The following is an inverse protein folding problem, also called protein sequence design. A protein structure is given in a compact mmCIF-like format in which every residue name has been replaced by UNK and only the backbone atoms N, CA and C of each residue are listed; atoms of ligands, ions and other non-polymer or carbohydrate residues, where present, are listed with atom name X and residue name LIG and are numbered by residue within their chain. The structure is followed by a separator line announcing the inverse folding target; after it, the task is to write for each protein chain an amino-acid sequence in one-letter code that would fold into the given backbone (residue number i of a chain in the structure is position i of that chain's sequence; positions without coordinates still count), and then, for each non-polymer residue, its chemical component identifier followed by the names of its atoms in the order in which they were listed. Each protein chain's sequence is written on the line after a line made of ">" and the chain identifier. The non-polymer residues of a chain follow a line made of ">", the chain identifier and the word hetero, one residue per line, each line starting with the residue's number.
data_IF_507385816779
#
_entry.id   IF_507385816779
#
_cell.length_a   1.000
_cell.length_b   1.000
_cell.length_c   1.000
_cell.angle_alpha   90.00
_cell.angle_beta   90.00
_cell.angle_gamma   90.00
#
_symmetry.space_group_name_H-M   'P 1'
#
loop_
_entity.id
_entity.type
_entity.pdbx_description
1 polymer ?
#
# COMPACT_ATOMS: atom_id res chain seq x y z
N UNK A 1 -3.72 -11.37 -7.92
CA UNK A 1 -4.36 -11.30 -6.41
C UNK A 1 -5.91 -10.82 -6.26
N UNK A 2 -5.53 -9.48 -6.80
CA UNK A 2 -7.04 -8.72 -6.98
C UNK A 2 -7.90 -9.67 -7.75
N UNK A 3 -7.59 -10.41 -8.89
CA UNK A 3 -8.56 -10.96 -10.17
C UNK A 3 -8.91 -12.22 -8.94
N UNK A 4 -8.39 -12.70 -8.24
CA UNK A 4 -8.40 -13.82 -7.31
C UNK A 4 -9.86 -13.38 -6.22
N UNK A 5 -9.21 -11.77 -6.05
CA UNK A 5 -10.43 -11.57 -5.12
C UNK A 5 -11.75 -10.82 -5.54
N UNK A 6 -11.47 -10.55 -7.19
CA UNK A 6 -12.40 -10.44 -7.87
C UNK A 6 -12.92 -8.45 -7.56
N UNK A 7 -11.69 -7.53 -7.15
CA UNK A 7 -11.41 -6.77 -7.18
C UNK A 7 -11.02 -5.77 -8.13
N UNK A 8 -11.66 -4.93 -9.01
CA UNK A 8 -11.08 -4.03 -9.63
C UNK A 8 -9.94 -2.87 -9.85
N UNK A 9 -9.14 -2.57 -10.24
CA UNK A 9 -7.91 -1.53 -9.20
C UNK A 9 -8.72 -0.28 -9.27
N UNK A 10 -9.80 0.04 -10.29
CA UNK A 10 -10.55 1.46 -10.03
C UNK A 10 -10.77 1.64 -8.67
N UNK A 11 -11.12 0.39 -8.06
CA UNK A 11 -11.58 0.55 -6.50
C UNK A 11 -10.64 0.80 -5.84
N UNK A 12 -9.89 0.53 -6.10
CA UNK A 12 -8.85 0.77 -4.52
C UNK A 12 -8.14 2.33 -4.81
N UNK A 13 -8.00 3.10 -3.67
CA UNK A 13 -7.83 3.81 -3.01
C UNK A 13 -6.78 4.14 -2.64
N UNK A 14 -6.09 3.63 -2.44
CA UNK A 14 -5.13 3.68 -1.66
C UNK A 14 -3.42 2.91 -1.66
N UNK A 15 -2.23 2.83 -1.51
CA UNK A 15 -1.21 1.75 -1.94
C UNK A 15 -0.72 2.12 -0.60
N UNK A 16 -0.45 1.23 0.42
CA UNK A 16 0.10 1.51 1.61
C UNK A 16 1.14 0.58 1.15
N UNK A 17 2.44 1.32 1.78
CA UNK A 17 3.88 0.10 1.55
C UNK A 17 4.61 0.38 2.65
N UNK A 18 5.61 -0.92 2.50
CA UNK A 18 7.22 -0.48 3.47
C UNK A 18 7.98 0.41 3.09
N UNK A 19 8.72 1.27 3.83
CA UNK A 19 9.26 2.16 3.70
C UNK A 19 10.87 2.06 3.07
N UNK A 20 10.70 1.69 1.88
CA UNK A 20 11.71 0.88 1.11
C UNK A 20 12.39 1.84 0.35
N UNK A 21 11.88 3.17 -0.55
CA UNK A 21 11.69 4.12 -1.12
C UNK A 21 10.91 4.95 -2.36
N UNK A 22 10.78 6.04 -2.58
CA UNK A 22 10.00 6.45 -3.62
C UNK A 22 9.98 5.59 -5.14
N UNK A 23 11.05 5.38 -5.80
CA UNK A 23 10.99 4.67 -6.98
C UNK A 23 10.68 3.11 -6.87
N UNK A 24 11.08 2.31 -5.58
CA UNK A 24 10.92 1.15 -5.59
C UNK A 24 9.06 1.48 -5.77
N UNK A 25 8.66 1.91 -5.01
CA UNK A 25 7.25 2.11 -4.76
C UNK A 25 6.62 2.39 -5.89
N UNK A 26 7.17 3.55 -6.77
CA UNK A 26 6.61 3.36 -7.88
C UNK A 26 6.47 2.41 -9.03
N UNK A 27 7.52 2.09 -8.96
CA UNK A 27 8.04 0.75 -10.00
C UNK A 27 6.83 -0.65 -9.35
N UNK A 28 6.57 -1.02 -8.29
CA UNK A 28 5.64 -1.79 -7.98
C UNK A 28 4.59 -1.47 -7.93
N UNK A 29 3.81 -0.58 -7.81
CA UNK A 29 2.67 -0.23 -7.81
C UNK A 29 2.25 0.05 -9.60
N UNK A 30 2.80 0.77 -10.37
CA UNK A 30 2.87 0.42 -11.50
C UNK A 30 2.62 -0.98 -11.99
N UNK A 31 3.44 -1.53 -11.83
CA UNK A 31 3.88 -3.11 -11.81
C UNK A 31 2.49 -4.01 -11.43
N UNK A 32 1.43 -3.19 -11.00
CA UNK A 32 0.68 -4.26 -9.91
C UNK A 32 -0.62 -3.66 -11.10
N UNK A 33 -0.71 -2.36 -11.54
CA UNK A 33 -1.63 -2.06 -12.84
C UNK A 33 -2.28 -0.89 -11.93
N UNK A 34 -1.68 -0.16 -10.59
CA UNK A 34 -2.09 0.81 -10.50
C UNK A 34 -1.54 2.08 -10.26
N UNK A 35 -2.38 3.66 -10.10
CA UNK A 35 -1.92 4.47 -10.21
C UNK A 35 -0.96 4.70 -8.99
N UNK A 36 0.48 5.24 -9.48
CA UNK A 36 1.12 5.94 -8.47
C UNK A 36 0.72 6.92 -7.72
N UNK A 37 -0.10 7.52 -8.30
CA UNK A 37 -0.62 8.72 -7.17
C UNK A 37 -1.40 8.29 -6.17
N UNK A 38 -1.72 7.29 -5.79
CA UNK A 38 -2.55 6.20 -5.00
C UNK A 38 -1.29 5.94 -4.35
N UNK A 39 -0.08 5.84 -3.83
CA UNK A 39 1.32 6.07 -3.29
C UNK A 39 0.96 7.20 -2.52
N UNK A 40 1.08 6.89 -0.91
CA UNK A 40 1.35 7.70 -0.17
C UNK A 40 2.98 8.03 0.38
N UNK A 41 3.74 8.90 0.20
CA UNK A 41 5.34 8.89 0.38
C UNK A 41 5.75 9.44 1.82
N UNK A 42 4.85 9.98 2.65
CA UNK A 42 5.14 10.98 4.62
C UNK A 42 5.06 10.02 5.08
N UNK A 43 5.55 8.57 4.90
CA UNK A 43 6.07 7.92 6.16
C UNK A 43 7.57 7.30 5.63
N UNK A 44 7.89 7.67 4.39
CA UNK A 44 9.22 7.57 4.56
C UNK A 44 10.27 7.90 4.55
N UNK A 45 9.58 9.66 4.87
CA UNK A 45 10.55 10.39 5.37
C UNK A 45 10.65 10.43 7.15
N UNK A 46 9.46 9.92 7.76
CA UNK A 46 9.16 9.98 9.17
C UNK A 46 9.73 8.56 10.24
N UNK A 47 10.12 7.39 9.39
CA UNK A 47 10.49 6.36 9.78
C UNK A 47 11.58 5.85 9.18
N UNK A 48 12.43 5.06 10.32
CA UNK A 48 13.28 4.14 9.66
C UNK A 48 12.73 2.94 9.15
N UNK A 49 13.26 2.47 8.07
CA UNK A 49 12.84 1.31 7.39
C UNK A 49 12.42 -0.35 8.15
N UNK A 50 11.69 -0.40 9.38
CA UNK A 50 11.26 -1.49 9.77
C UNK A 50 10.75 -2.78 8.92
N UNK A 51 10.81 -2.64 7.91
CA UNK A 51 9.92 -3.61 6.90
C UNK A 51 8.63 -4.17 6.72
N UNK A 52 8.36 -5.40 7.85
CA UNK A 52 6.71 -5.63 7.71
C UNK A 52 6.09 -4.55 8.92
N UNK A 53 6.85 -3.55 9.93
CA UNK A 53 6.13 -3.15 10.79
C UNK A 53 5.77 -1.54 10.03
N UNK A 54 6.38 -1.25 9.20
CA UNK A 54 6.17 -0.27 8.26
C UNK A 54 4.60 0.08 7.62
N UNK A 55 4.25 -1.11 6.78
CA UNK A 55 2.53 -1.22 6.33
C UNK A 55 1.73 -1.28 7.49
N UNK A 56 1.70 -1.68 8.99
CA UNK A 56 1.19 -1.76 10.05
C UNK A 56 0.98 -0.07 10.21
N UNK A 57 2.01 0.65 10.63
CA UNK A 57 2.17 1.80 10.96
C UNK A 57 1.57 2.82 10.26
N UNK A 58 1.66 2.42 8.57
CA UNK A 58 1.01 3.20 7.86
C UNK A 58 -0.56 3.23 7.47
N UNK A 59 -0.70 1.87 7.81
CA UNK A 59 -2.48 1.28 8.36
C UNK A 59 -2.85 1.97 9.24
N UNK A 60 -2.29 2.18 10.49
CA UNK A 60 -2.45 2.91 11.32
C UNK A 60 -2.97 3.92 11.39
N UNK A 61 -2.07 5.01 10.87
CA UNK A 61 -2.26 6.06 10.63
C UNK A 61 -3.07 6.54 9.57
N UNK A 62 -3.77 5.72 8.49
CA UNK A 62 -4.65 5.96 7.22
C UNK A 62 -6.32 5.96 8.53
N UNK A 63 -6.24 4.69 9.12
CA UNK A 63 -7.14 4.76 9.68
C UNK A 63 -7.51 5.75 10.97
N UNK A 64 -6.57 6.22 11.33
CA UNK A 64 -6.87 7.10 12.19
C UNK A 64 -7.13 8.89 11.42
N UNK A 65 -6.33 8.96 10.68
CA UNK A 65 -6.77 10.06 9.61
C UNK A 65 -7.86 9.93 9.32
N UNK A 66 -9.25 9.44 9.85
CA UNK A 66 -10.19 9.22 9.12
C UNK A 66 -10.91 8.64 7.59
N UNK A 67 -9.72 7.35 7.50
CA UNK A 67 -10.45 6.59 6.59
C UNK A 67 -11.50 6.15 6.18
N UNK A 68 -12.22 6.32 4.85
CA UNK A 68 -13.78 6.50 4.46
C UNK A 68 -13.83 5.25 4.97
N UNK A 69 -14.84 4.54 4.99
CA UNK A 69 -15.54 2.87 5.56
C UNK A 69 -15.17 2.38 3.90
N UNK A 70 -15.93 1.48 3.64
CA UNK A 70 -15.99 0.69 3.09
C UNK A 70 -15.20 0.99 1.24
N UNK A 71 -13.90 1.39 1.26
CA UNK A 71 -13.41 1.13 0.95
C UNK A 71 -12.11 0.32 0.53
N UNK A 72 -11.32 0.15 -0.57
CA UNK A 72 -10.12 -0.85 -0.69
C UNK A 72 -8.84 -0.41 -0.70
N UNK A 73 -8.35 -0.47 0.21
CA UNK A 73 -6.79 -0.40 0.32
C UNK A 73 -5.60 -1.90 -0.12
N UNK A 74 -4.68 -1.23 -0.38
CA UNK A 74 -4.33 -2.22 -0.80
C UNK A 74 -2.52 -2.06 0.05
N UNK A 75 -2.04 -3.16 0.96
CA UNK A 75 -1.21 -3.18 1.68
C UNK A 75 0.08 -4.02 0.42
N UNK A 76 1.02 -3.14 -0.56
CA UNK A 76 2.16 -3.90 -0.93
C UNK A 76 3.32 -3.41 -0.39
N UNK A 77 4.13 -5.21 -0.22
CA UNK A 77 5.54 -5.06 0.73
C UNK A 77 6.59 -5.78 -0.17
N UNK A 78 8.26 -5.59 -0.01
CA UNK A 78 8.89 -6.34 -1.07
C UNK A 78 10.33 -6.70 0.09
N UNK A 79 10.71 -7.86 -0.24
CA UNK A 79 11.84 -8.59 0.89
C UNK A 79 12.61 -9.00 -0.08
N UNK A 80 14.06 -9.53 -0.27
CA UNK A 80 14.29 -10.67 -0.80
C UNK A 80 14.00 -11.29 -2.18
N UNK A 81 14.24 -10.15 -2.86
CA UNK A 81 13.72 -10.59 -4.79
C UNK A 81 12.12 -11.22 -4.57
N UNK A 82 11.13 -10.90 -3.73
CA UNK A 82 9.96 -11.07 -3.54
C UNK A 82 9.07 -10.15 -3.13
N UNK A 83 7.53 -9.59 -3.41
CA UNK A 83 6.78 -8.97 -3.61
C UNK A 83 5.64 -9.37 -3.37
N UNK A 84 4.89 -9.16 -2.45
CA UNK A 84 3.35 -9.39 -2.29
C UNK A 84 2.90 -8.31 -1.76
N UNK A 85 1.08 -8.49 -2.36
CA UNK A 85 0.34 -7.83 -2.27
C UNK A 85 -0.89 -7.97 -1.55
N UNK A 86 -1.96 -7.38 -1.12
CA UNK A 86 -2.89 -7.30 0.04
C UNK A 86 -3.92 -6.66 -0.16
N UNK A 87 -4.89 -6.77 -0.68
CA UNK A 87 -7.02 -5.82 -0.73
C UNK A 87 -6.85 -6.08 0.76
N UNK A 88 -7.18 -4.89 1.61
CA UNK A 88 -7.67 -4.84 2.75
C UNK A 88 -8.96 -4.09 2.20
N UNK A 89 -10.70 -4.38 2.95
CA UNK A 89 -11.67 -3.59 3.15
C UNK A 89 -11.93 -2.69 4.54
N UNK A 90 -11.69 -1.52 4.39
CA UNK A 90 -11.98 -0.83 5.32
C UNK A 90 -13.11 -0.47 5.90
N UNK A 91 -13.55 -1.22 7.39
CA UNK A 91 -15.15 -1.36 8.01
C UNK A 91 -15.28 -0.11 9.04
#
# INVERSE_FOLDING_TARGET
>A
MLSRANIDCTQIRQVITNNINAQALRFMTLSAGLDHSLSCLDNIADFAHVHTADNLAYLQSYLEDGAAPDQIVVTLSHAFGTWALAPLLVR
#
